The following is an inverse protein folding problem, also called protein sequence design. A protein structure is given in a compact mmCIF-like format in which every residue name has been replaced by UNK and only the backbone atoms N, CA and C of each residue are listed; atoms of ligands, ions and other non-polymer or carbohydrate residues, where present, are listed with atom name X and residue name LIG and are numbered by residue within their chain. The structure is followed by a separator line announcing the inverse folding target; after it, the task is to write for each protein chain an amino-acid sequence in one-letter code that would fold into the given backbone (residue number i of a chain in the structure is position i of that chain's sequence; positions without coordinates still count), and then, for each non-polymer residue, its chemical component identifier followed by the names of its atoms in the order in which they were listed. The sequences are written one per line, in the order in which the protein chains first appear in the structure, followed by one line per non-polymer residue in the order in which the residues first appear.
data_IF_175793776023
#
_entry.id   IF_175793776023
#
_cell.length_a   1.000
_cell.length_b   1.000
_cell.length_c   1.000
_cell.angle_alpha   90.00
_cell.angle_beta   90.00
_cell.angle_gamma   90.00
#
_symmetry.space_group_name_H-M   'P 1'
#
loop_
_entity.id
_entity.type
_entity.pdbx_description
1 polymer ?
#
# COMPACT_ATOMS: atom_id res chain seq x y z
N UNK A 1 -15.46 -18.40 30.68
CA UNK A 1 -14.76 -18.99 29.70
C UNK A 1 -13.72 -17.83 29.25
N UNK A 2 -12.58 -18.02 29.40
CA UNK A 2 -11.47 -16.82 29.22
C UNK A 2 -11.39 -17.47 28.26
N UNK A 3 -11.33 -16.26 26.84
CA UNK A 3 -10.54 -16.49 25.84
C UNK A 3 -9.36 -16.27 26.21
N UNK A 4 -8.52 -17.71 25.55
CA UNK A 4 -7.25 -17.78 25.27
C UNK A 4 -6.58 -16.15 24.36
N UNK A 5 -6.26 -15.23 24.64
CA UNK A 5 -5.60 -13.75 24.14
C UNK A 5 -4.24 -15.03 23.84
N UNK A 6 -4.05 -14.11 22.18
CA UNK A 6 -2.28 -15.04 21.57
C UNK A 6 -1.59 -13.48 22.07
N UNK A 7 -0.81 -14.03 23.01
CA UNK A 7 0.32 -13.52 23.64
C UNK A 7 1.38 -12.99 22.34
N UNK A 8 1.58 -11.73 22.29
CA UNK A 8 2.59 -11.21 21.36
C UNK A 8 3.91 -11.86 21.15
N UNK A 9 4.13 -12.93 22.13
CA UNK A 9 5.61 -13.34 22.32
C UNK A 9 6.00 -14.55 21.32
N UNK A 10 4.99 -15.82 21.04
CA UNK A 10 5.21 -16.77 20.16
C UNK A 10 5.25 -16.26 19.00
N UNK A 11 5.05 -15.30 18.47
CA UNK A 11 4.90 -14.92 17.24
C UNK A 11 6.47 -15.10 16.40
N UNK A 12 6.44 -16.53 15.31
CA UNK A 12 7.83 -16.27 14.55
C UNK A 12 7.22 -15.41 13.43
N UNK A 13 8.32 -14.63 13.22
CA UNK A 13 7.71 -13.26 12.23
C UNK A 13 7.85 -13.80 10.84
N UNK A 14 6.63 -13.61 9.76
CA UNK A 14 6.35 -13.86 8.69
C UNK A 14 8.34 -13.63 7.70
N UNK A 15 7.78 -14.72 6.94
CA UNK A 15 8.88 -15.37 6.61
C UNK A 15 9.28 -14.95 5.51
N UNK A 16 8.21 -14.13 4.36
CA UNK A 16 8.49 -13.83 3.57
C UNK A 16 7.16 -12.09 3.80
N UNK A 17 7.51 -10.88 3.81
CA UNK A 17 7.20 -9.96 4.08
C UNK A 17 6.94 -9.28 2.77
N UNK A 18 5.22 -9.12 2.46
CA UNK A 18 4.86 -7.92 1.00
C UNK A 18 6.08 -6.51 1.20
N UNK A 19 6.26 -6.70 0.16
CA UNK A 19 7.01 -5.83 -0.80
C UNK A 19 6.08 -4.40 -0.87
N UNK A 20 5.67 -3.32 -0.60
CA UNK A 20 5.41 -2.16 -0.84
C UNK A 20 6.25 -1.01 -1.37
N UNK A 21 5.90 -0.52 -2.54
CA UNK A 21 7.14 0.38 -3.45
C UNK A 21 6.80 1.61 -3.20
N UNK A 22 7.21 2.37 -2.68
CA UNK A 22 7.11 4.28 -2.42
C UNK A 22 7.40 5.23 -3.12
N UNK A 23 6.43 5.98 -3.94
CA UNK A 23 7.44 6.90 -4.88
C UNK A 23 6.24 8.16 -4.37
N UNK A 24 6.63 9.73 -4.60
CA UNK A 24 6.91 10.87 -4.27
C UNK A 24 8.22 10.91 -3.60
N UNK A 25 7.87 11.72 -2.73
CA UNK A 25 9.04 12.10 -1.55
C UNK A 25 9.36 11.35 -0.55
N UNK A 26 10.48 10.59 -1.23
CA UNK A 26 11.59 9.41 -0.54
C UNK A 26 11.91 9.67 1.04
N UNK A 27 12.78 10.67 0.82
CA UNK A 27 13.14 11.47 2.29
C UNK A 27 12.01 11.56 3.17
N UNK A 28 11.11 12.21 3.03
CA UNK A 28 9.88 11.89 3.68
C UNK A 28 9.53 10.61 4.43
N UNK A 29 9.39 9.72 3.35
CA UNK A 29 8.69 8.67 3.31
C UNK A 29 9.79 7.86 4.42
N UNK A 30 11.35 7.94 4.38
CA UNK A 30 12.61 7.53 5.45
C UNK A 30 12.15 7.69 6.39
N UNK A 31 11.29 9.13 7.05
CA UNK A 31 11.19 9.65 8.46
C UNK A 31 10.19 8.71 8.94
N UNK A 32 9.28 7.88 8.12
CA UNK A 32 8.29 7.39 8.80
C UNK A 32 8.18 6.11 8.03
N UNK A 33 9.00 5.13 7.87
CA UNK A 33 9.18 3.83 8.04
C UNK A 33 9.28 3.31 9.01
N UNK A 34 10.26 3.64 10.15
CA UNK A 34 10.58 2.95 11.50
C UNK A 34 8.92 3.21 12.03
N UNK A 35 8.20 4.06 12.30
CA UNK A 35 7.19 3.74 12.86
C UNK A 35 5.85 2.90 12.17
N UNK A 36 6.05 2.79 10.75
CA UNK A 36 5.10 2.31 10.24
C UNK A 36 5.48 1.46 10.48
N UNK A 37 6.75 0.54 10.24
CA UNK A 37 7.04 -0.69 10.30
C UNK A 37 6.82 -1.45 11.58
N UNK A 38 7.05 -0.69 12.69
CA UNK A 38 6.45 -1.18 13.82
C UNK A 38 5.27 -1.05 14.21
N UNK A 39 4.13 -0.31 13.77
CA UNK A 39 3.10 -0.21 13.99
C UNK A 39 2.18 -1.35 13.11
N UNK A 40 2.72 -1.63 11.99
CA UNK A 40 1.65 -2.73 11.12
C UNK A 40 1.69 -3.54 11.92
N UNK A 41 2.31 -4.37 12.47
CA UNK A 41 1.91 -6.12 12.76
C UNK A 41 1.30 -5.83 14.68
N UNK A 42 0.98 -5.00 14.90
CA UNK A 42 0.79 -4.23 16.27
C UNK A 42 -1.13 -5.10 16.37
N UNK A 43 -1.82 -5.01 15.54
CA UNK A 43 -2.79 -5.21 15.34
C UNK A 43 -3.17 -6.40 14.20
N UNK A 44 -4.27 -6.65 13.98
CA UNK A 44 -4.88 -8.01 13.28
C UNK A 44 -5.78 -7.22 11.95
N UNK A 45 -5.79 -7.61 10.83
CA UNK A 45 -6.71 -7.14 10.05
C UNK A 45 -7.20 -8.46 9.20
N UNK A 46 -8.39 -8.23 8.98
CA UNK A 46 -9.71 -9.04 8.40
C UNK A 46 -9.13 -9.68 7.04
N UNK A 47 -8.73 -10.75 6.71
CA UNK A 47 -8.28 -11.45 5.52
C UNK A 47 -9.61 -12.60 5.15
N UNK A 48 -9.60 -11.24 3.96
CA UNK A 48 -11.52 -12.20 3.38
C UNK A 48 -10.52 -12.94 2.13
N UNK A 49 -10.98 -14.26 2.04
CA UNK A 49 -10.23 -15.31 0.93
C UNK A 49 -11.25 -15.31 0.11
N UNK A 50 -11.15 -15.39 -1.17
CA UNK A 50 -11.93 -15.75 -2.22
C UNK A 50 -12.62 -17.01 -1.76
N UNK A 51 -13.42 -16.92 -2.85
CA UNK A 51 -14.96 -18.37 -2.88
C UNK A 51 -15.28 -18.83 -1.64
N UNK A 52 -15.41 -18.26 -0.89
CA UNK A 52 -16.53 -17.92 0.36
C UNK A 52 -15.55 -19.18 1.27
N UNK A 53 -14.30 -18.80 1.61
CA UNK A 53 -13.24 -19.93 2.49
C UNK A 53 -13.42 -18.49 3.29
N UNK A 54 -13.32 -19.23 4.59
CA UNK A 54 -13.69 -18.42 5.75
C UNK A 54 -12.63 -17.37 6.29
N UNK A 55 -13.47 -16.27 6.74
CA UNK A 55 -12.56 -15.07 7.05
C UNK A 55 -11.29 -15.40 8.01
N UNK A 56 -9.96 -14.95 7.93
CA UNK A 56 -9.37 -15.02 9.44
C UNK A 56 -8.82 -13.56 9.68
N UNK A 57 -8.13 -13.67 10.53
CA UNK A 57 -7.71 -12.67 11.43
C UNK A 57 -6.38 -12.55 11.60
N UNK A 58 -5.71 -11.88 10.66
CA UNK A 58 -4.06 -11.96 10.44
C UNK A 58 -3.22 -10.81 10.65
N UNK A 59 -2.06 -11.04 10.62
CA UNK A 59 -0.84 -10.17 11.54
C UNK A 59 0.01 -9.86 10.25
N UNK A 60 0.32 -9.10 9.75
CA UNK A 60 0.99 -8.68 8.46
C UNK A 60 2.19 -8.18 9.62
N UNK A 61 3.23 -8.36 8.52
CA UNK A 61 4.27 -7.22 8.13
C UNK A 61 4.34 -6.61 6.90
N UNK A 62 5.28 -5.83 6.72
CA UNK A 62 5.75 -5.52 5.18
C UNK A 62 7.51 -4.72 5.08
N UNK A 63 7.92 -4.84 4.05
CA UNK A 63 9.07 -4.45 3.89
C UNK A 63 8.93 -2.97 2.64
N UNK A 64 9.55 -2.26 2.79
CA UNK A 64 9.31 -0.73 1.70
C UNK A 64 10.46 -0.82 0.83
N UNK A 65 10.34 -0.23 0.08
CA UNK A 65 11.97 -0.10 -1.50
C UNK A 65 11.06 1.49 -1.94
N UNK A 66 12.12 1.88 -2.61
CA UNK A 66 12.02 3.17 -3.53
C UNK A 66 11.38 2.92 -4.38
N UNK A 67 10.20 3.24 -5.05
CA UNK A 67 9.43 2.77 -6.51
C UNK A 67 10.70 3.22 -7.48
N UNK A 68 11.04 1.65 -8.34
CA UNK A 68 11.59 2.37 -9.64
C UNK A 68 11.13 1.46 -10.76
N UNK A 69 11.16 2.81 -11.61
CA UNK A 69 9.98 2.70 -12.93
C UNK A 69 10.67 1.73 -13.89
N UNK A 70 12.17 1.50 -13.83
CA UNK A 70 12.73 0.90 -14.73
C UNK A 70 13.00 -0.65 -14.84
N UNK A 71 12.19 -1.03 -12.73
CA UNK A 71 12.68 -2.69 -13.03
C UNK A 71 11.47 -3.31 -13.16
N UNK A 72 11.80 -4.10 -14.16
CA UNK A 72 11.00 -5.10 -15.04
C UNK A 72 10.34 -5.99 -14.32
N UNK A 73 8.89 -6.32 -13.91
CA UNK A 73 8.81 -7.00 -12.86
C UNK A 73 8.13 -8.27 -13.37
N UNK A 74 8.44 -9.62 -12.90
CA UNK A 74 7.81 -10.56 -13.48
C UNK A 74 6.65 -10.93 -12.75
N UNK A 75 5.55 -10.90 -13.56
CA UNK A 75 4.28 -11.44 -13.26
C UNK A 75 3.26 -12.17 -12.38
N UNK A 76 4.55 -13.35 -12.16
CA UNK A 76 3.97 -14.54 -11.05
C UNK A 76 5.07 -14.76 -10.36
N UNK A 77 5.93 -14.25 -9.82
CA UNK A 77 6.96 -13.82 -8.79
C UNK A 77 6.68 -13.35 -7.51
N UNK A 78 5.46 -13.49 -7.05
CA UNK A 78 4.83 -12.69 -5.69
C UNK A 78 5.39 -12.38 -4.58
N UNK A 79 6.56 -13.35 -4.40
CA UNK A 79 7.75 -12.44 -3.01
C UNK A 79 8.83 -11.84 -3.54
N UNK A 80 9.01 -11.57 -4.89
CA UNK A 80 10.38 -10.62 -5.20
C UNK A 80 9.92 -8.94 -5.71
N UNK A 81 8.14 -8.96 -6.25
CA UNK A 81 7.56 -7.74 -6.54
C UNK A 81 6.92 -7.07 -5.12
N UNK A 82 6.74 -5.52 -5.19
CA UNK A 82 6.07 -5.19 -4.82
C UNK A 82 4.26 -5.25 -5.22
N UNK A 83 3.78 -5.59 -4.06
CA UNK A 83 2.55 -6.07 -4.39
C UNK A 83 1.55 -4.36 -4.02
N UNK A 84 1.95 -3.62 -3.43
CA UNK A 84 1.55 -1.89 -2.63
C UNK A 84 1.89 -1.04 -3.46
N UNK A 85 2.06 -0.53 -3.80
CA UNK A 85 2.59 0.98 -4.02
C UNK A 85 1.73 2.18 -3.59
N UNK A 86 2.19 3.41 -2.54
CA UNK A 86 2.14 4.34 -2.33
C UNK A 86 3.41 5.68 -2.47
N UNK A 87 2.11 6.76 -2.79
CA UNK A 87 2.74 7.78 -3.41
C UNK A 87 3.09 8.49 -1.59
N UNK A 88 4.03 8.71 -1.64
CA UNK A 88 3.97 9.94 -0.38
C UNK A 88 4.46 11.39 -0.72
N UNK A 89 4.10 12.31 0.12
CA UNK A 89 4.06 14.07 -0.27
C UNK A 89 3.70 14.54 0.74
N UNK A 90 3.92 15.82 1.42
CA UNK A 90 4.00 16.65 2.68
C UNK A 90 3.33 18.25 2.22
N UNK A 91 3.03 17.88 0.62
CA UNK A 91 2.78 19.55 0.17
C UNK A 91 1.55 20.19 0.58
N UNK A 92 2.04 21.23 1.39
CA UNK A 92 0.67 22.07 1.48
C UNK A 92 0.28 23.67 0.62
N UNK A 93 1.59 23.62 -0.80
CA UNK A 93 1.24 24.69 -0.97
C UNK A 93 0.59 24.43 -2.53
N UNK A 94 -0.27 25.43 -2.69
CA UNK A 94 -1.62 24.60 -4.23
C UNK A 94 -1.08 25.02 -5.22
N UNK A 95 -0.40 26.27 -5.54
CA UNK A 95 0.47 26.62 -6.52
C UNK A 95 1.41 25.45 -6.95
N UNK A 96 2.47 25.11 -6.35
CA UNK A 96 3.45 24.20 -6.07
C UNK A 96 2.67 23.20 -6.90
N UNK A 97 1.19 22.64 -5.90
CA UNK A 97 0.58 21.59 -6.86
C UNK A 97 0.44 21.51 -8.00
N UNK A 98 -0.11 22.71 -8.99
CA UNK A 98 -0.70 22.50 -9.91
C UNK A 98 0.64 22.91 -10.78
N UNK A 99 1.29 23.21 -10.51
CA UNK A 99 2.79 23.34 -12.01
C UNK A 99 3.80 22.15 -11.81
N UNK A 100 3.71 21.73 -10.85
CA UNK A 100 4.54 20.56 -10.35
C UNK A 100 3.91 18.95 -9.89
N UNK A 101 4.06 19.01 -8.78
CA UNK A 101 3.33 18.26 -8.15
C UNK A 101 1.93 17.44 -8.81
N UNK A 102 0.88 18.05 -9.60
CA UNK A 102 0.06 17.40 -10.04
C UNK A 102 0.40 16.76 -11.30
N UNK A 103 1.32 16.93 -11.87
CA UNK A 103 2.28 16.48 -13.18
C UNK A 103 2.99 14.93 -12.59
N UNK A 104 3.65 15.09 -11.46
CA UNK A 104 4.27 13.92 -10.98
C UNK A 104 3.26 13.02 -10.70
N UNK A 105 2.27 13.24 -9.52
CA UNK A 105 1.32 12.17 -9.62
C UNK A 105 0.85 11.45 -10.87
N UNK A 106 0.52 12.29 -11.80
CA UNK A 106 -0.06 11.89 -13.30
C UNK A 106 0.75 10.91 -13.48
N UNK A 107 1.88 11.41 -14.00
CA UNK A 107 3.27 10.45 -14.55
C UNK A 107 3.23 9.25 -14.02
N UNK A 108 3.48 9.08 -12.63
CA UNK A 108 3.83 7.90 -11.43
C UNK A 108 2.07 7.07 -11.48
N UNK A 109 0.62 7.45 -12.24
CA UNK A 109 -0.30 6.68 -12.39
C UNK A 109 -0.24 6.27 -13.31
N UNK A 110 -0.06 6.75 -14.36
CA UNK A 110 0.09 6.13 -15.82
C UNK A 110 1.46 5.49 -16.21
N UNK A 111 2.40 5.17 -14.98
CA UNK A 111 3.18 4.06 -15.08
C UNK A 111 2.47 3.32 -14.06
N UNK A 112 1.89 3.19 -12.97
CA UNK A 112 1.17 2.42 -12.59
C UNK A 112 0.66 1.13 -13.53
N UNK A 113 -0.59 2.14 -14.34
CA UNK A 113 -1.46 1.67 -15.68
C UNK A 113 -0.73 0.98 -16.73
N UNK A 114 0.45 1.76 -17.24
CA UNK A 114 1.20 0.84 -18.12
C UNK A 114 1.80 -0.31 -17.84
N UNK A 115 1.90 -0.39 -16.82
CA UNK A 115 2.70 -1.82 -15.70
C UNK A 115 1.26 -2.80 -14.91
N UNK A 116 -0.36 -2.48 -15.26
CA UNK A 116 -1.45 -3.68 -14.95
C UNK A 116 -1.45 -3.10 -13.17
N UNK A 117 -0.52 -2.58 -12.65
CA UNK A 117 -0.25 -2.05 -11.57
C UNK A 117 -1.88 -1.10 -11.03
N UNK A 118 -3.07 -1.57 -10.50
CA UNK A 118 -4.52 -1.38 -10.02
C UNK A 118 -4.11 -0.92 -8.43
N UNK A 119 -3.41 -1.77 -7.65
CA UNK A 119 -3.29 -1.65 -5.61
C UNK A 119 -2.27 -0.12 -5.50
N UNK A 120 -2.57 0.70 -5.33
CA UNK A 120 -1.70 2.21 -4.83
C UNK A 120 -2.93 3.31 -4.38
N UNK A 121 -2.13 3.54 -3.24
CA UNK A 121 -2.69 4.68 -2.47
C UNK A 121 -1.42 6.07 -2.60
N UNK A 122 -2.74 7.33 -2.18
CA UNK A 122 -1.58 8.56 -2.32
C UNK A 122 -1.82 8.71 -0.60
N UNK A 123 -0.51 9.13 -0.12
CA UNK A 123 -0.82 9.54 1.40
C UNK A 123 0.05 11.15 1.34
N UNK A 124 -0.80 12.18 1.70
CA UNK A 124 -0.39 13.53 2.28
C UNK A 124 -0.27 13.06 3.37
N UNK A 125 0.74 14.19 4.05
CA UNK A 125 1.68 14.02 5.34
C UNK A 125 1.48 15.67 5.30
N UNK A 126 0.45 15.54 6.45
CA UNK A 126 0.06 17.28 6.78
C UNK A 126 1.13 17.55 8.25
N UNK A 127 2.14 18.38 8.06
CA UNK A 127 2.50 19.17 9.29
C UNK A 127 1.98 20.60 9.78
N UNK A 128 1.32 20.16 11.37
CA UNK A 128 0.76 20.87 12.07
C UNK A 128 0.95 22.00 12.55
N UNK A 129 1.11 23.35 12.73
CA UNK A 129 2.14 24.37 12.92
C UNK A 129 1.32 24.92 14.07
N UNK A 130 1.19 24.42 15.34
CA UNK A 130 0.59 25.22 16.43
C UNK A 130 0.75 26.73 16.09
N UNK A 131 1.62 27.15 15.91
CA UNK A 131 1.60 29.22 15.91
C UNK A 131 0.80 29.56 14.85
N UNK A 132 0.61 29.07 14.01
CA UNK A 132 -0.08 29.36 13.00
C UNK A 132 -2.16 28.96 13.34
N UNK A 133 -2.21 29.99 14.55
CA UNK A 133 -3.81 29.50 14.88
C UNK A 133 -4.56 30.76 14.16
N UNK A 134 -4.35 31.59 13.67
CA UNK A 134 -5.18 32.57 13.44
C UNK A 134 -5.01 33.16 11.17
N UNK A 135 -4.51 31.88 10.73
CA UNK A 135 -4.96 32.29 9.16
C UNK A 135 -6.18 31.90 8.80
N UNK A 136 -7.18 32.20 8.23
CA UNK A 136 -8.36 32.01 7.09
C UNK A 136 -8.05 30.54 6.82
N UNK A 137 -8.44 29.47 6.84
CA UNK A 137 -8.24 27.96 6.08
C UNK A 137 -8.44 28.55 4.48
N UNK A 138 -7.60 27.87 3.60
CA UNK A 138 -7.60 28.40 2.68
C UNK A 138 -8.56 27.41 1.77
N UNK A 139 -9.73 28.26 0.93
CA UNK A 139 -11.20 27.56 0.71
C UNK A 139 -11.06 25.91 -0.03
N UNK A 140 -10.11 25.79 -0.18
CA UNK A 140 -9.58 23.93 -1.15
C UNK A 140 -8.30 24.01 -0.23
N UNK A 141 -7.86 22.62 0.34
CA UNK A 141 -6.65 22.08 0.49
C UNK A 141 -6.39 21.25 -0.74
N UNK A 142 -4.90 20.69 -0.43
CA UNK A 142 -3.97 20.32 -1.44
C UNK A 142 -4.81 19.22 -2.04
N UNK A 143 -4.93 18.18 -0.76
CA UNK A 143 -5.56 17.15 -0.41
C UNK A 143 -7.43 17.20 -1.33
N UNK A 144 -7.98 18.46 -1.62
CA UNK A 144 -9.46 18.79 -2.21
C UNK A 144 -8.82 18.59 -3.49
N UNK A 145 -7.68 19.17 -4.02
CA UNK A 145 -7.17 19.04 -5.28
C UNK A 145 -6.79 17.80 -5.85
N UNK A 146 -5.85 17.08 -5.23
CA UNK A 146 -5.44 15.60 -5.79
C UNK A 146 -6.68 15.03 -6.03
N UNK A 147 -7.65 15.21 -4.76
CA UNK A 147 -8.82 14.31 -5.08
C UNK A 147 -9.93 14.80 -6.20
N UNK A 148 -10.03 15.95 -6.48
CA UNK A 148 -10.99 16.43 -7.42
C UNK A 148 -9.92 16.04 -9.04
N UNK A 149 -8.90 15.95 -9.12
CA UNK A 149 -8.45 15.60 -10.12
C UNK A 149 -7.90 13.86 -10.44
N UNK A 150 -8.16 13.13 -9.33
CA UNK A 150 -7.46 11.82 -9.51
C UNK A 150 -8.73 10.94 -9.06
N UNK A 151 -9.67 11.27 -8.27
CA UNK A 151 -10.35 10.42 -7.35
C UNK A 151 -11.60 9.92 -8.32
N UNK A 152 -12.01 8.79 -8.38
CA UNK A 152 -13.09 8.14 -9.02
C UNK A 152 -13.90 7.39 -7.91
N UNK A 153 -15.35 7.11 -8.22
CA UNK A 153 -16.27 6.73 -6.89
C UNK A 153 -15.69 5.43 -6.27
N UNK A 154 -14.63 4.44 -6.88
CA UNK A 154 -14.44 3.33 -6.62
C UNK A 154 -12.73 3.77 -6.10
N UNK A 155 -12.28 4.87 -6.07
CA UNK A 155 -10.38 4.69 -5.60
C UNK A 155 -10.57 5.91 -4.94
N UNK A 156 -12.18 6.72 -3.94
CA UNK A 156 -11.65 7.96 -3.41
C UNK A 156 -11.56 7.17 -1.81
N UNK A 157 -10.99 6.14 -1.76
CA UNK A 157 -11.12 5.44 -0.18
C UNK A 157 -8.92 5.58 -0.44
N UNK A 158 -8.42 5.99 -1.64
CA UNK A 158 -7.32 5.95 -1.59
C UNK A 158 -6.16 6.78 -1.43
N UNK A 159 -6.99 8.23 -1.20
CA UNK A 159 -6.27 9.39 -1.26
C UNK A 159 -6.90 9.90 0.63
N UNK A 160 -5.46 9.71 1.15
CA UNK A 160 -5.21 10.10 2.75
C UNK A 160 -4.00 11.28 3.10
N UNK A 161 -4.89 11.64 4.00
CA UNK A 161 -3.83 12.12 4.93
C UNK A 161 -3.97 12.31 5.94
N UNK A 162 -2.45 12.14 6.94
CA UNK A 162 -1.63 11.96 7.68
C UNK A 162 -1.34 13.05 8.44
N UNK A 163 -1.54 13.41 9.85
CA UNK A 163 -0.77 14.29 10.70
C UNK A 163 0.79 13.67 10.54
N UNK A 164 1.46 14.33 10.51
CA UNK A 164 3.18 14.18 10.84
C UNK A 164 3.55 13.45 12.57
N UNK A 165 3.62 12.07 12.29
CA UNK A 165 4.04 12.11 14.11
C UNK A 165 5.22 12.08 14.44
N UNK A 166 5.81 12.67 13.90
CA UNK A 166 7.10 13.31 14.10
C UNK A 166 7.39 14.51 14.42
N UNK A 167 6.77 14.98 14.26
CA UNK A 167 6.05 16.47 14.69
C UNK A 167 5.08 16.46 15.78
N UNK A 168 4.11 15.69 15.90
CA UNK A 168 3.07 15.89 16.97
C UNK A 168 2.46 13.97 17.22
N UNK A 169 3.46 13.44 17.90
CA UNK A 169 2.76 12.02 18.39
C UNK A 169 1.05 12.27 18.69
N UNK A 170 0.74 12.95 20.14
CA UNK A 170 -0.16 12.84 20.38
C UNK A 170 -1.62 13.59 19.41
N UNK A 171 -1.44 14.63 18.34
CA UNK A 171 -2.22 14.63 17.50
C UNK A 171 -2.37 13.79 16.37
N UNK A 172 -0.89 13.71 16.08
CA UNK A 172 -1.52 12.25 14.67
C UNK A 172 -1.93 10.87 15.14
N UNK A 173 -1.92 10.58 16.66
CA UNK A 173 -2.43 8.90 17.16
C UNK A 173 -3.71 8.76 16.09
N UNK A 174 -4.74 9.43 15.95
CA UNK A 174 -5.89 8.94 15.33
C UNK A 174 -5.63 8.67 13.47
N UNK A 175 -5.04 9.77 13.37
CA UNK A 175 -4.68 9.24 11.97
C UNK A 175 -3.74 8.79 11.29
N UNK A 176 -3.07 8.04 12.46
CA UNK A 176 -1.86 7.58 12.24
C UNK A 176 -2.21 6.02 12.02
N UNK A 177 -3.32 5.72 13.45
CA UNK A 177 -3.94 4.66 13.23
C UNK A 177 -4.74 4.18 12.27
N UNK A 178 -5.38 5.06 11.54
CA UNK A 178 -5.92 5.00 10.41
C UNK A 178 -5.57 4.88 8.97
N UNK A 179 -4.33 5.15 8.60
CA UNK A 179 -3.48 5.01 8.19
C UNK A 179 -3.14 3.66 8.00
N UNK A 180 -2.12 3.30 8.85
CA UNK A 180 -1.98 1.78 9.37
C UNK A 180 -2.73 0.77 9.12
N UNK A 181 -4.29 1.12 9.74
CA UNK A 181 -4.99 0.54 9.30
C UNK A 181 -4.85 0.04 7.77
N UNK A 182 -5.50 1.29 7.40
CA UNK A 182 -5.65 0.94 5.76
C UNK A 182 -4.38 0.34 4.90
N UNK A 183 -3.47 0.99 5.12
CA UNK A 183 -2.26 -0.10 4.95
C UNK A 183 -2.43 -1.74 5.20
N UNK A 184 -2.49 -2.16 5.91
CA UNK A 184 -2.71 -3.23 6.39
C UNK A 184 -3.69 -3.93 5.46
N UNK A 185 -4.86 -3.42 5.36
CA UNK A 185 -6.63 -3.67 4.51
C UNK A 185 -5.44 -3.81 2.75
N UNK A 186 -5.10 -2.65 2.45
CA UNK A 186 -4.79 -2.63 1.17
C UNK A 186 -3.85 -3.64 0.85
N UNK A 187 -2.74 -3.72 1.64
CA UNK A 187 -2.11 -4.64 1.47
C UNK A 187 -2.79 -5.99 1.26
N UNK A 188 -3.61 -6.53 1.88
CA UNK A 188 -4.11 -7.17 2.08
C UNK A 188 -4.64 -7.81 0.68
N UNK A 189 -5.63 -6.61 0.61
CA UNK A 189 -6.54 -6.76 -1.16
C UNK A 189 -5.56 -7.30 -2.39
N UNK A 190 -4.68 -6.60 -2.04
CA UNK A 190 -3.77 -6.38 -3.34
C UNK A 190 -2.75 -7.96 -3.01
N UNK A 191 -2.36 -8.36 -1.73
CA UNK A 191 -1.93 -9.71 -1.88
C UNK A 191 -3.00 -11.19 -2.70
N UNK A 192 -4.34 -11.08 -2.15
CA UNK A 192 -5.29 -11.59 -2.65
C UNK A 192 -5.66 -11.63 -3.79
N UNK A 193 -5.63 -9.94 -4.64
CA UNK A 193 -5.40 -10.25 -5.73
C UNK A 193 -4.83 -11.44 -6.71
N UNK A 194 -3.24 -10.97 -5.75
CA UNK A 194 -1.90 -11.35 -6.84
C UNK A 194 -1.87 -12.60 -6.51
N UNK A 195 -2.36 -13.19 -5.34
CA UNK A 195 -2.94 -14.81 -5.12
C UNK A 195 -3.75 -15.37 -5.99
N UNK A 196 -4.77 -14.92 -6.27
CA UNK A 196 -6.18 -14.91 -7.06
C UNK A 196 -5.46 -15.10 -8.74
N UNK A 197 -4.79 -14.88 -9.52
CA UNK A 197 -4.42 -14.41 -10.12
C UNK A 197 -3.24 -15.70 -10.64
N UNK A 198 -2.35 -15.86 -9.96
CA UNK A 198 -1.17 -17.08 -9.36
C UNK A 198 -1.89 -18.08 -9.48
N UNK A 199 -3.04 -18.47 -8.41
CA UNK A 199 -4.07 -19.89 -8.73
C UNK A 199 -4.42 -20.23 -10.21
N UNK A 200 -4.60 -18.49 -10.11
CA UNK A 200 -5.34 -19.15 -12.27
C UNK A 200 -5.17 -19.85 -13.33
N UNK A 201 -3.23 -18.84 -13.21
CA UNK A 201 -2.00 -19.04 -13.84
C UNK A 201 -1.63 -20.51 -13.59
N UNK A 202 -1.69 -21.34 -12.29
CA UNK A 202 -1.14 -22.63 -11.97
C UNK A 202 -2.34 -23.59 -12.32
N UNK A 203 -3.67 -23.34 -12.48
CA UNK A 203 -4.89 -23.79 -12.89
C UNK A 203 -4.38 -23.99 -14.23
N UNK A 204 -4.81 -23.08 -15.39
CA UNK A 204 -3.98 -23.27 -16.80
C UNK A 204 -3.12 -23.56 -16.96
N UNK A 205 -1.87 -23.76 -16.63
CA UNK A 205 -0.80 -24.43 -16.68
C UNK A 205 -0.95 -26.09 -16.52
N UNK A 206 -1.90 -26.60 -15.63
CA UNK A 206 -2.34 -27.79 -15.43
C UNK A 206 -2.98 -28.01 -16.26
N UNK A 207 -4.10 -27.48 -16.73
CA UNK A 207 -5.17 -27.77 -17.85
C UNK A 207 -4.70 -28.26 -19.47
N UNK A 208 -3.91 -27.27 -19.50
CA UNK A 208 -2.84 -27.21 -20.48
C UNK A 208 -1.26 -28.43 -20.69
N UNK A 209 -1.69 -29.24 -19.83
CA UNK A 209 -0.07 -30.41 -19.81
C UNK A 209 -0.32 -31.44 -20.78
N UNK A 210 -0.81 -31.00 -21.61
CA UNK A 210 -0.82 -32.39 -22.33
C UNK A 210 -0.53 -31.55 -24.17
N UNK A 211 -0.39 -30.27 -23.96
CA UNK A 211 0.00 -29.37 -25.39
C UNK A 211 1.56 -29.78 -25.45
N UNK A 212 2.45 -29.83 -26.70
CA UNK A 212 3.47 -30.38 -26.88
C UNK A 212 4.62 -29.01 -26.75
N UNK A 213 4.16 -27.47 -26.21
CA UNK A 213 4.92 -26.46 -25.73
C UNK A 213 5.10 -26.49 -24.27
N UNK A 214 4.18 -27.86 -23.45
CA UNK A 214 4.45 -27.60 -22.21
C UNK A 214 5.50 -27.87 -21.59
N UNK A 215 5.98 -27.25 -20.35
CA UNK A 215 7.45 -27.48 -20.49
C UNK A 215 7.02 -28.15 -18.15
N UNK A 216 7.58 -28.82 -18.34
CA UNK A 216 6.83 -29.66 -16.53
C UNK A 216 7.99 -28.81 -15.55
N UNK A 217 9.41 -28.42 -16.43
CA UNK A 217 10.33 -28.11 -14.97
C UNK A 217 10.14 -26.50 -14.71
N UNK A 218 9.22 -25.54 -15.67
CA UNK A 218 8.73 -24.31 -15.79
C UNK A 218 7.15 -24.17 -15.16
N UNK A 219 6.42 -25.39 -14.89
CA UNK A 219 5.12 -25.63 -14.10
C UNK A 219 5.74 -26.26 -12.43
N UNK A 220 7.28 -26.79 -12.61
CA UNK A 220 7.45 -27.49 -11.00
C UNK A 220 7.79 -26.51 -10.44
N UNK A 221 8.73 -25.20 -10.61
CA UNK A 221 9.34 -24.40 -10.31
C UNK A 221 7.72 -23.39 -9.67
N UNK A 222 6.89 -23.30 -10.22
CA UNK A 222 5.68 -22.43 -9.19
C UNK A 222 4.85 -23.76 -8.29
N UNK A 223 5.40 -24.80 -7.95
CA UNK A 223 4.41 -25.24 -7.10
C UNK A 223 5.56 -25.10 -5.41
#
# INVERSE_FOLDING_TARGET
MKGVGNSPADREGMTNKPIVACAGDWNLFCTLEQPLVAAIPQDSCEWRRSYGRITKFVYLEATFVKFNKDKAQSELNLLKRPIFHIYWTDCVDVEYYKTTLREDIELWLKQLEKNNITDWMIVLVETYDIRKTNKLLPRTTVLDKIKGDFAAKQTEDRFVSVINPIKSEARSAESWRALVAKVRHFILVAYNKALIKFEEHMREQRENRNDPEWDFCKYFILQ
#
